data_IF_460594473274
#
_entry.id   IF_460594473274
#
_cell.length_a   1.000
_cell.length_b   1.000
_cell.length_c   1.000
_cell.angle_alpha   90.00
_cell.angle_beta   90.00
_cell.angle_gamma   90.00
#
_symmetry.space_group_name_H-M   'P 1'
#
loop_
_entity.id
_entity.type
_entity.pdbx_description
1 polymer ?
#
# COMPACT_ATOMS: atom_id res chain seq x y z
N UNK A 1 -9.27 -17.41 14.84
CA UNK A 1 -8.54 -16.56 13.83
C UNK A 1 -7.56 -17.66 13.62
N UNK A 2 -6.88 -17.89 12.48
CA UNK A 2 -5.27 -18.10 12.36
C UNK A 2 -4.51 -17.76 11.17
N UNK A 3 -3.38 -17.57 11.20
CA UNK A 3 -2.10 -16.82 10.89
C UNK A 3 -2.13 -17.91 9.52
N UNK A 4 -2.24 -17.69 8.17
CA UNK A 4 -1.60 -18.15 6.91
C UNK A 4 -0.55 -17.75 6.43
N UNK A 5 0.60 -18.81 6.63
CA UNK A 5 1.51 -17.60 5.34
C UNK A 5 1.82 -18.69 4.48
N UNK A 6 1.52 -18.40 3.06
CA UNK A 6 1.68 -18.69 1.91
C UNK A 6 3.15 -18.09 1.38
N UNK A 7 4.06 -18.63 0.46
CA UNK A 7 5.29 -18.91 -0.01
C UNK A 7 5.62 -19.36 -1.28
N UNK A 8 6.02 -19.27 -2.04
CA UNK A 8 6.55 -19.74 -3.15
C UNK A 8 7.89 -21.12 -2.85
N UNK A 9 8.82 -20.33 -2.04
CA UNK A 9 9.79 -21.45 -1.70
C UNK A 9 9.24 -21.69 0.41
N UNK A 10 8.78 -23.26 -0.35
CA UNK A 10 8.68 -23.58 0.95
C UNK A 10 9.49 -24.71 1.68
N UNK A 11 10.64 -24.67 1.50
CA UNK A 11 11.74 -25.07 1.48
C UNK A 11 11.62 -25.08 3.23
N UNK A 12 11.87 -24.05 3.97
CA UNK A 12 11.82 -23.57 5.07
C UNK A 12 10.94 -24.58 5.85
N UNK A 13 9.73 -24.64 5.69
CA UNK A 13 8.85 -25.33 6.38
C UNK A 13 8.93 -26.80 5.80
N UNK A 14 9.47 -27.60 5.08
CA UNK A 14 9.39 -28.96 4.46
C UNK A 14 10.23 -29.57 6.32
N UNK A 15 9.70 -29.41 7.31
CA UNK A 15 10.22 -30.13 8.51
C UNK A 15 9.18 -31.10 9.17
N UNK A 16 9.52 -32.40 9.71
CA UNK A 16 8.75 -33.41 10.50
C UNK A 16 7.83 -32.34 11.77
N UNK A 17 6.84 -33.16 11.47
CA UNK A 17 6.22 -33.15 13.08
C UNK A 17 6.66 -33.39 14.25
N UNK A 18 6.51 -32.13 15.30
CA UNK A 18 7.79 -31.92 16.25
C UNK A 18 8.97 -30.98 16.07
N UNK A 19 9.76 -30.95 15.05
CA UNK A 19 10.63 -30.07 14.44
C UNK A 19 10.29 -28.50 14.28
N UNK A 20 11.61 -27.97 15.05
CA UNK A 20 11.41 -26.33 15.22
C UNK A 20 12.54 -25.78 14.03
N UNK A 21 12.04 -24.85 13.50
CA UNK A 21 13.08 -24.03 12.39
C UNK A 21 12.79 -22.42 12.88
N UNK A 22 13.72 -21.46 11.79
CA UNK A 22 13.30 -20.08 12.15
C UNK A 22 13.27 -19.63 10.39
N UNK A 23 12.26 -18.78 10.35
CA UNK A 23 12.18 -17.66 8.81
C UNK A 23 11.48 -16.70 9.12
N UNK A 24 12.38 -16.01 8.20
CA UNK A 24 11.89 -14.57 7.69
C UNK A 24 10.87 -14.24 7.29
N UNK A 25 10.50 -13.36 6.82
CA UNK A 25 8.78 -12.76 6.08
C UNK A 25 9.01 -11.36 6.37
N UNK A 26 8.54 -10.88 4.43
CA UNK A 26 8.90 -9.61 4.17
C UNK A 26 7.81 -8.53 4.41
N UNK A 27 7.63 -7.84 5.20
CA UNK A 27 7.03 -6.76 6.26
C UNK A 27 5.78 -6.37 5.16
N UNK A 28 6.42 -5.60 4.11
CA UNK A 28 5.47 -5.30 3.10
C UNK A 28 4.49 -6.55 2.14
N UNK A 29 5.07 -7.89 2.53
CA UNK A 29 3.83 -8.51 2.16
C UNK A 29 2.73 -9.29 3.38
N UNK A 30 2.85 -8.63 4.73
CA UNK A 30 2.07 -8.71 5.83
C UNK A 30 0.94 -8.30 5.93
N UNK A 31 -0.14 -8.41 6.47
CA UNK A 31 -1.50 -8.58 6.23
C UNK A 31 -1.98 -8.51 4.81
N UNK A 32 -1.63 -9.14 3.79
CA UNK A 32 -2.21 -9.05 2.35
C UNK A 32 -2.75 -10.15 2.32
N UNK A 33 -4.20 -9.79 1.56
CA UNK A 33 -5.22 -10.86 1.95
C UNK A 33 -6.00 -10.80 3.27
N UNK A 34 -5.32 -10.22 4.54
CA UNK A 34 -6.46 -9.59 5.64
C UNK A 34 -7.10 -8.75 5.43
N UNK A 35 -8.39 -9.36 6.33
CA UNK A 35 -9.97 -8.36 6.07
C UNK A 35 -9.37 -7.08 6.79
N UNK A 36 -10.00 -5.97 6.12
CA UNK A 36 -9.66 -3.89 6.55
C UNK A 36 -9.88 -4.01 8.09
N UNK A 37 -10.66 -4.65 8.37
CA UNK A 37 -11.29 -4.32 10.23
C UNK A 37 -9.97 -5.39 10.68
N UNK A 38 -9.73 -6.24 10.52
CA UNK A 38 -8.62 -6.86 11.24
C UNK A 38 -6.82 -5.90 10.84
N UNK A 39 -6.62 -6.07 9.22
CA UNK A 39 -5.10 -5.20 9.08
C UNK A 39 -5.43 -4.22 9.85
N UNK A 40 -6.58 -2.93 10.30
CA UNK A 40 -6.84 -1.84 11.35
C UNK A 40 -5.95 -1.85 12.92
N UNK A 41 -6.04 -3.40 12.97
CA UNK A 41 -6.13 -3.68 14.80
C UNK A 41 -4.33 -4.08 15.27
N UNK A 42 -3.97 -4.49 13.45
CA UNK A 42 -2.53 -4.93 13.50
C UNK A 42 -1.52 -3.62 13.08
N UNK A 43 -1.72 -2.41 12.74
CA UNK A 43 -0.95 -1.80 12.11
C UNK A 43 -1.45 -0.51 13.38
N UNK A 44 -0.25 0.34 13.27
CA UNK A 44 1.39 0.07 12.73
C UNK A 44 2.00 -1.64 13.57
N UNK A 45 3.33 -1.82 12.87
CA UNK A 45 3.53 -3.13 13.45
C UNK A 45 4.25 -3.00 14.48
N UNK A 46 3.59 -3.53 15.61
CA UNK A 46 4.93 -3.23 17.04
C UNK A 46 4.79 -4.67 17.78
N UNK A 47 5.92 -4.48 18.60
CA UNK A 47 5.92 -5.97 19.72
C UNK A 47 4.91 -6.25 19.97
N UNK A 48 3.57 -5.85 20.75
CA UNK A 48 2.46 -5.97 21.38
C UNK A 48 1.26 -6.96 20.00
N UNK A 49 1.44 -5.91 19.14
CA UNK A 49 1.07 -6.40 17.84
C UNK A 49 1.26 -7.71 17.22
N UNK A 50 2.65 -7.71 17.39
CA UNK A 50 3.29 -9.38 16.85
C UNK A 50 3.20 -10.10 18.11
N UNK A 51 3.32 -9.69 18.77
CA UNK A 51 3.13 -10.56 20.52
C UNK A 51 1.61 -11.40 20.42
N UNK A 52 0.51 -10.77 19.71
CA UNK A 52 -0.57 -11.52 19.66
C UNK A 52 -0.81 -12.55 18.73
N UNK A 53 0.16 -12.40 17.54
CA UNK A 53 0.06 -13.55 16.46
C UNK A 53 0.87 -14.84 16.70
N UNK A 54 1.05 -14.96 18.33
CA UNK A 54 1.73 -16.03 18.93
C UNK A 54 0.72 -16.96 19.35
N UNK A 55 -0.70 -16.38 19.41
CA UNK A 55 -2.07 -16.58 20.24
C UNK A 55 -2.66 -17.72 19.02
N UNK A 56 -2.51 -17.54 17.79
CA UNK A 56 -3.31 -18.03 16.44
C UNK A 56 -2.40 -19.48 16.28
N UNK A 57 -2.76 -20.51 15.93
CA UNK A 57 -2.35 -21.81 15.21
C UNK A 57 -2.32 -21.16 13.90
N UNK A 58 -1.03 -21.74 13.15
CA UNK A 58 -0.77 -21.33 11.66
C UNK A 58 -0.48 -22.29 10.94
N UNK A 59 -1.05 -22.00 9.72
CA UNK A 59 -1.54 -22.86 8.75
C UNK A 59 -0.20 -22.29 7.50
N UNK A 60 1.02 -23.17 7.49
CA UNK A 60 1.75 -23.00 6.24
C UNK A 60 1.60 -23.39 5.16
N UNK A 61 1.71 -22.66 4.13
CA UNK A 61 1.02 -23.32 2.49
C UNK A 61 2.30 -22.99 1.52
N UNK A 62 2.19 -23.96 0.75
CA UNK A 62 3.31 -23.17 -0.49
C UNK A 62 2.43 -22.40 -1.71
N UNK A 63 2.97 -21.72 -2.33
CA UNK A 63 1.97 -21.14 -3.58
C UNK A 63 1.50 -22.48 -4.15
N UNK A 64 0.39 -22.27 -5.41
CA UNK A 64 0.34 -23.26 -6.08
C UNK A 64 1.20 -23.47 -7.53
N UNK A 65 1.89 -24.63 -7.24
CA UNK A 65 2.74 -25.49 -8.23
C UNK A 65 1.77 -26.44 -9.12
N UNK A 66 2.00 -25.98 -10.59
CA UNK A 66 1.98 -27.20 -11.61
C UNK A 66 2.77 -28.48 -11.17
N UNK A 67 1.68 -29.60 -11.58
CA UNK A 67 2.41 -31.37 -11.30
C UNK A 67 2.57 -31.49 -12.77
N UNK A 68 3.86 -31.69 -12.93
CA UNK A 68 4.14 -31.91 -14.85
C UNK A 68 3.83 -30.42 -15.50
N UNK A 69 4.48 -30.69 -16.85
CA UNK A 69 4.21 -29.81 -18.04
C UNK A 69 2.75 -30.31 -18.43
N UNK A 70 1.85 -30.48 -17.35
CA UNK A 70 0.11 -30.05 -17.35
C UNK A 70 -0.10 -29.47 -17.09
N UNK A 71 -0.58 -27.80 -17.43
CA UNK A 71 -1.13 -27.17 -17.07
C UNK A 71 -2.93 -27.30 -16.65
N UNK A 72 -2.97 -28.23 -16.35
CA UNK A 72 -4.53 -28.42 -16.03
C UNK A 72 -4.38 -29.20 -14.04
N UNK A 73 -3.28 -29.51 -14.22
CA UNK A 73 -3.06 -30.13 -12.74
C UNK A 73 -2.31 -29.55 -11.48
N UNK A 74 -2.57 -29.02 -10.69
CA UNK A 74 -2.12 -28.25 -9.79
C UNK A 74 -1.81 -28.86 -8.22
N UNK A 75 -1.60 -28.31 -7.63
CA UNK A 75 -1.02 -28.58 -5.77
C UNK A 75 -0.49 -27.37 -4.91
N UNK A 76 -0.91 -27.79 -3.74
CA UNK A 76 -0.58 -26.98 -2.81
C UNK A 76 0.29 -27.95 -1.77
N UNK A 77 1.51 -27.39 -1.23
CA UNK A 77 1.73 -28.38 0.14
C UNK A 77 1.42 -27.51 1.48
N UNK A 78 0.95 -28.18 2.42
CA UNK A 78 0.64 -27.23 3.71
C UNK A 78 1.38 -28.13 5.05
N UNK A 79 1.19 -27.45 6.15
CA UNK A 79 1.45 -27.89 7.09
C UNK A 79 1.04 -27.08 8.05
N UNK A 80 0.72 -27.82 9.28
CA UNK A 80 0.17 -26.66 10.65
C UNK A 80 1.09 -27.13 11.19
N UNK A 81 1.16 -25.35 12.36
CA UNK A 81 2.17 -25.29 13.18
C UNK A 81 1.37 -24.19 14.09
N UNK A 82 2.96 -23.65 15.02
CA UNK A 82 2.96 -22.50 15.88
C UNK A 82 3.98 -21.87 15.59
N UNK A 83 4.14 -20.38 15.86
CA UNK A 83 4.89 -19.36 15.68
C UNK A 83 5.33 -18.69 16.69
N UNK A 84 6.73 -18.19 16.90
CA UNK A 84 7.08 -18.00 18.16
C UNK A 84 8.35 -16.97 18.22
N UNK A 85 8.59 -16.28 19.40
CA UNK A 85 9.82 -15.47 19.09
C UNK A 85 9.97 -14.27 17.69
N UNK A 86 8.41 -14.07 17.58
CA UNK A 86 8.24 -12.89 16.48
C UNK A 86 8.94 -11.42 16.83
N UNK A 87 9.68 -10.89 15.94
CA UNK A 87 10.46 -9.69 16.19
C UNK A 87 10.76 -9.13 14.45
N UNK A 88 10.66 -8.09 14.52
CA UNK A 88 10.96 -6.99 13.54
C UNK A 88 12.04 -6.81 13.25
N UNK A 89 13.46 -7.45 12.11
CA UNK A 89 14.62 -6.87 11.75
C UNK A 89 14.56 -6.77 10.65
N UNK A 90 15.17 -5.65 9.76
CA UNK A 90 15.42 -5.22 8.41
C UNK A 90 14.30 -5.33 8.01
N UNK A 91 13.24 -4.74 8.09
CA UNK A 91 12.22 -4.93 7.28
C UNK A 91 11.70 -6.10 7.26
N UNK A 92 12.52 -7.27 7.60
CA UNK A 92 11.52 -8.74 7.68
C UNK A 92 11.00 -8.82 8.84
N UNK A 93 9.67 -9.44 9.65
CA UNK A 93 9.09 -10.06 10.49
C UNK A 93 9.89 -11.53 10.34
N UNK A 94 10.66 -11.74 11.44
CA UNK A 94 11.28 -12.78 11.95
C UNK A 94 10.70 -13.59 12.59
N UNK A 95 10.84 -14.90 12.97
CA UNK A 95 10.15 -15.72 13.90
C UNK A 95 10.80 -16.86 13.93
N UNK A 96 10.57 -18.01 15.14
CA UNK A 96 10.76 -18.81 14.99
C UNK A 96 9.60 -20.04 14.67
N UNK A 97 9.43 -21.29 14.64
CA UNK A 97 8.05 -21.98 14.25
C UNK A 97 8.13 -23.60 14.08
N UNK A 98 7.33 -23.87 15.35
CA UNK A 98 7.06 -25.60 15.19
C UNK A 98 5.78 -26.29 14.71
N UNK A 99 6.59 -26.93 13.73
CA UNK A 99 5.28 -27.84 12.63
C UNK A 99 4.98 -29.35 13.76
N UNK A 100 3.42 -28.86 13.64
CA UNK A 100 2.73 -30.33 14.62
C UNK A 100 2.22 -30.99 13.73
N UNK A 101 1.64 -30.60 12.46
CA UNK A 101 1.18 -31.47 11.98
C UNK A 101 1.73 -31.57 10.12
N UNK A 102 1.83 -32.94 9.68
CA UNK A 102 2.19 -32.92 7.93
C UNK A 102 1.11 -33.25 7.30
N UNK A 103 0.58 -32.73 6.50
CA UNK A 103 -0.31 -33.07 5.61
C UNK A 103 0.07 -33.92 4.08
N UNK A 104 -0.20 -34.53 3.65
CA UNK A 104 0.00 -34.66 2.29
C UNK A 104 -0.65 -33.69 1.26
N UNK A 105 -0.01 -33.57 0.43
CA UNK A 105 0.00 -32.64 -0.72
C UNK A 105 -1.20 -32.80 -1.11
N UNK A 106 -2.34 -31.22 -1.13
CA UNK A 106 -3.20 -31.23 -2.00
C UNK A 106 -3.58 -30.94 -3.35
N UNK A 107 -4.05 -31.28 -4.10
CA UNK A 107 -4.23 -31.40 -5.42
C UNK A 107 -5.75 -31.19 -6.33
N UNK A 108 -5.81 -30.26 -6.99
CA UNK A 108 -6.86 -29.76 -7.77
C UNK A 108 -6.87 -29.79 -8.51
N UNK A 109 -7.94 -29.09 -9.74
CA UNK A 109 -7.90 -29.06 -11.02
C UNK A 109 -8.14 -27.65 -11.93
N UNK A 110 -7.22 -27.21 -12.33
CA UNK A 110 -7.51 -25.89 -12.97
C UNK A 110 -8.52 -25.09 -12.73
N UNK A 111 -9.89 -25.78 -13.23
CA UNK A 111 -11.15 -25.35 -13.18
C UNK A 111 -11.79 -25.29 -11.84
N UNK A 112 -11.40 -26.03 -10.97
CA UNK A 112 -12.02 -26.16 -9.43
C UNK A 112 -11.20 -24.92 -8.62
N UNK A 113 -10.42 -24.35 -9.13
CA UNK A 113 -9.55 -23.31 -8.57
C UNK A 113 -10.29 -22.30 -7.41
N UNK A 114 -11.08 -21.47 -8.13
CA UNK A 114 -12.68 -21.02 -7.30
C UNK A 114 -13.01 -21.03 -6.70
N UNK A 115 -13.67 -22.45 -7.00
CA UNK A 115 -14.17 -23.34 -5.47
C UNK A 115 -13.52 -23.82 -4.51
N UNK A 116 -11.83 -24.20 -4.92
CA UNK A 116 -10.93 -24.19 -3.93
C UNK A 116 -10.36 -23.18 -2.96
N UNK A 117 -10.29 -21.96 -3.43
CA UNK A 117 -10.07 -20.78 -2.75
C UNK A 117 -11.23 -20.33 -1.47
N UNK A 118 -12.47 -20.52 -2.53
CA UNK A 118 -13.74 -20.29 -1.95
C UNK A 118 -13.75 -21.13 -0.28
N UNK A 119 -13.57 -22.44 -0.61
CA UNK A 119 -13.69 -23.71 0.57
C UNK A 119 -12.80 -23.14 1.70
N UNK A 120 -11.67 -23.28 1.27
CA UNK A 120 -10.53 -22.43 2.27
C UNK A 120 -10.69 -20.80 3.03
N UNK A 121 -11.43 -20.48 2.21
CA UNK A 121 -11.95 -18.87 2.51
C UNK A 121 -10.61 -17.63 2.24
N UNK A 122 -10.31 -18.22 1.08
CA UNK A 122 -9.34 -17.60 0.73
C UNK A 122 -9.98 -16.79 -0.48
N UNK A 123 -9.55 -15.22 -0.40
CA UNK A 123 -9.63 -14.03 -1.68
C UNK A 123 -8.93 -14.73 -3.17
N UNK A 124 -8.92 -14.14 -4.00
CA UNK A 124 -9.04 -14.09 -5.85
C UNK A 124 -7.59 -14.22 -5.92
N UNK A 125 -6.47 -14.94 -6.24
CA UNK A 125 -5.07 -14.95 -7.02
C UNK A 125 -4.32 -15.12 -5.34
N UNK A 126 -5.14 -15.30 -4.03
CA UNK A 126 -4.36 -15.45 -2.59
C UNK A 126 -3.42 -16.44 -3.12
N UNK A 127 -3.55 -17.56 -3.48
CA UNK A 127 -2.44 -19.28 -4.09
C UNK A 127 -1.46 -18.85 -4.97
N UNK A 128 -1.68 -17.59 -5.47
CA UNK A 128 -0.51 -16.86 -6.46
C UNK A 128 0.63 -16.37 -5.75
N UNK A 129 0.91 -16.11 -4.86
CA UNK A 129 1.67 -14.92 -4.29
C UNK A 129 1.79 -15.40 -2.84
N UNK A 130 3.08 -14.68 -2.56
CA UNK A 130 3.76 -14.93 -1.23
C UNK A 130 3.43 -13.87 -0.74
N UNK A 131 2.52 -14.24 0.58
CA UNK A 131 1.63 -13.13 1.92
C UNK A 131 1.54 -14.18 2.96
N UNK A 132 1.37 -12.84 4.19
CA UNK A 132 0.94 -13.67 5.13
C UNK A 132 -0.87 -12.75 5.94
N UNK A 133 -1.79 -14.23 5.38
CA UNK A 133 -3.11 -12.97 5.71
C UNK A 133 -3.05 -13.90 7.04
N UNK A 134 -3.99 -12.52 7.77
CA UNK A 134 -4.64 -13.36 9.85
C UNK A 134 -6.19 -13.48 8.77
N UNK A 135 -6.73 -14.81 9.26
CA UNK A 135 -8.20 -15.09 8.31
C UNK A 135 -9.04 -15.54 9.72
N UNK A 136 -10.41 -14.77 9.97
CA UNK A 136 -11.21 -15.75 10.67
C UNK A 136 -11.91 -16.35 10.46
N UNK A 137 -11.44 -16.91 9.67
CA UNK A 137 -11.78 -18.62 9.65
C UNK A 137 -11.54 -19.98 10.20
N UNK A 138 -12.03 -20.48 11.12
CA UNK A 138 -11.45 -21.55 11.98
C UNK A 138 -10.37 -22.28 11.60
N UNK A 139 -9.63 -22.57 12.07
CA UNK A 139 -8.70 -23.96 11.79
C UNK A 139 -9.76 -25.24 11.61
N UNK A 140 -10.48 -25.46 12.18
CA UNK A 140 -11.49 -26.66 12.07
C UNK A 140 -12.29 -26.39 10.10
N UNK A 141 -12.73 -25.32 10.21
CA UNK A 141 -12.95 -24.87 8.79
C UNK A 141 -12.23 -24.89 7.46
N UNK A 142 -11.01 -24.24 7.89
CA UNK A 142 -9.86 -24.77 7.36
C UNK A 142 -9.77 -25.95 6.69
N UNK A 143 -9.85 -26.57 7.75
CA UNK A 143 -9.33 -28.00 7.65
C UNK A 143 -10.13 -28.71 6.59
N UNK A 144 -11.37 -28.77 6.85
CA UNK A 144 -12.67 -29.29 6.46
C UNK A 144 -12.33 -28.99 4.80
N UNK A 145 -12.64 -27.96 4.78
CA UNK A 145 -12.50 -27.12 2.68
C UNK A 145 -11.34 -27.49 2.11
N UNK A 146 -10.27 -27.40 2.77
CA UNK A 146 -9.17 -28.66 2.01
C UNK A 146 -8.96 -29.94 2.28
N UNK A 147 -10.37 -30.82 2.83
CA UNK A 147 -10.38 -32.33 2.84
C UNK A 147 -8.88 -32.93 3.93
N UNK A 148 -8.63 -31.84 4.29
CA UNK A 148 -7.62 -32.45 5.68
C UNK A 148 -8.04 -32.86 7.23
N UNK A 149 -7.55 -33.73 7.77
CA UNK A 149 -7.87 -34.18 9.11
C UNK A 149 -6.70 -34.23 10.01
N UNK A 150 -6.99 -33.52 11.06
CA UNK A 150 -5.95 -33.78 12.23
C UNK A 150 -6.49 -34.68 13.22
N UNK A 151 -5.91 -35.79 13.93
CA UNK A 151 -5.83 -36.34 15.31
C UNK A 151 -6.70 -35.37 16.25
N UNK A 152 -7.54 -36.24 16.95
CA UNK A 152 -8.72 -35.09 17.63
C UNK A 152 -7.87 -35.00 18.79
N UNK A 153 -6.74 -35.89 19.12
CA UNK A 153 -5.68 -35.33 20.45
C UNK A 153 -4.91 -34.40 19.99
N UNK A 154 -4.63 -34.14 19.02
CA UNK A 154 -3.57 -33.61 18.40
C UNK A 154 -4.04 -31.96 18.67
N UNK A 155 -5.05 -31.50 18.57
CA UNK A 155 -5.91 -30.49 18.21
C UNK A 155 -5.82 -30.15 20.23
N UNK A 156 -4.74 -29.45 20.53
CA UNK A 156 -3.80 -29.38 21.73
C UNK A 156 -5.21 -28.35 22.60
N UNK A 157 -5.86 -28.64 23.77
CA UNK A 157 -6.76 -28.16 24.34
C UNK A 157 -6.66 -26.24 24.63
N UNK A 158 -5.30 -26.21 24.49
CA UNK A 158 -5.31 -24.72 24.26
C UNK A 158 -5.75 -24.16 22.98
N UNK A 159 -6.53 -24.80 22.04
CA UNK A 159 -6.91 -24.50 20.74
C UNK A 159 -8.69 -24.26 21.05
N UNK A 160 -9.07 -24.77 22.48
CA UNK A 160 -10.14 -23.94 22.68
C UNK A 160 -10.77 -22.73 22.75
N UNK A 161 -10.86 -21.83 21.75
CA UNK A 161 -12.47 -20.75 22.15
C UNK A 161 -11.70 -20.11 23.13
N UNK A 162 -11.13 -19.29 23.47
CA UNK A 162 -11.13 -17.94 24.06
C UNK A 162 -12.14 -17.02 22.49
N UNK A 163 -13.53 -17.72 22.43
CA UNK A 163 -14.00 -17.01 22.24
C UNK A 163 -13.56 -15.68 22.90
N UNK A 164 -13.07 -14.47 22.52
CA UNK A 164 -13.25 -13.10 22.62
C UNK A 164 -14.88 -12.88 22.38
N UNK A 165 -15.60 -12.38 23.83
CA UNK A 165 -16.97 -12.76 23.20
C UNK A 165 -16.82 -10.83 22.52
N UNK A 166 -18.35 -10.75 21.77
CA UNK A 166 -18.17 -9.81 20.78
C UNK A 166 -18.64 -9.20 21.96
N UNK A 167 -18.37 -7.83 22.49
CA UNK A 167 -18.07 -6.37 23.72
C UNK A 167 -19.36 -6.46 23.18
N UNK A 168 -20.24 -6.27 24.26
CA UNK A 168 -21.80 -5.93 23.88
C UNK A 168 -22.10 -4.83 23.17
N UNK A 169 -22.94 -4.98 22.38
CA UNK A 169 -23.69 -4.21 21.32
C UNK A 169 -23.87 -2.96 22.47
N UNK A 170 -23.09 -1.67 22.79
CA UNK A 170 -22.97 -0.60 22.76
C UNK A 170 -23.42 0.09 21.18
N UNK A 171 -24.97 0.60 20.70
CA UNK A 171 -24.41 1.54 19.44
C UNK A 171 -23.52 2.57 19.76
N UNK A 172 -22.82 2.70 18.67
CA UNK A 172 -21.42 3.33 18.05
C UNK A 172 -21.36 3.32 16.74
N UNK A 173 -21.73 3.99 16.35
CA UNK A 173 -21.96 4.69 14.88
C UNK A 173 -20.65 4.11 14.32
N UNK A 174 -20.23 3.74 12.80
CA UNK A 174 -19.21 3.24 12.42
C UNK A 174 -18.22 4.33 12.02
N UNK A 175 -17.34 4.91 12.89
CA UNK A 175 -16.42 5.72 12.85
C UNK A 175 -15.06 4.56 12.62
N UNK A 176 -14.40 4.78 11.68
CA UNK A 176 -13.56 3.62 11.54
C UNK A 176 -12.15 5.45 11.98
N UNK A 177 -11.47 4.86 12.63
CA UNK A 177 -10.16 5.56 13.38
C UNK A 177 -9.07 5.35 12.52
N UNK A 178 -8.27 6.27 12.32
CA UNK A 178 -6.87 5.92 11.51
C UNK A 178 -5.62 5.96 12.77
N UNK A 179 -5.03 5.48 12.38
CA UNK A 179 -3.41 5.38 12.94
C UNK A 179 -2.58 6.17 12.32
N UNK A 180 -1.80 7.06 12.49
CA UNK A 180 -0.71 7.57 12.13
C UNK A 180 0.79 6.68 12.29
N UNK A 181 1.29 6.55 11.36
CA UNK A 181 2.57 6.32 11.74
C UNK A 181 4.03 6.78 11.85
N UNK A 182 4.95 7.52 12.18
CA UNK A 182 5.71 8.19 12.71
C UNK A 182 5.09 9.11 13.91
N UNK A 183 4.45 9.29 15.16
CA UNK A 183 4.15 9.45 16.26
C UNK A 183 4.49 8.45 17.10
N UNK A 184 5.13 8.03 18.54
CA UNK A 184 5.41 7.07 19.12
C UNK A 184 3.89 6.99 19.99
N UNK A 185 3.35 5.63 20.51
CA UNK A 185 1.83 5.20 21.30
C UNK A 185 2.05 6.59 22.23
N UNK A 186 1.23 7.43 22.36
CA UNK A 186 0.61 8.05 22.96
C UNK A 186 1.31 9.75 23.10
N UNK A 187 1.28 10.19 22.21
CA UNK A 187 1.19 11.74 21.99
C UNK A 187 -0.10 11.91 21.02
N UNK A 188 -0.60 13.47 21.12
CA UNK A 188 -2.15 13.68 20.93
C UNK A 188 -1.53 14.57 19.43
N UNK A 189 -2.72 14.21 18.12
CA UNK A 189 -1.82 14.94 17.10
C UNK A 189 -2.86 16.40 17.29
N UNK A 190 -1.56 17.81 16.59
CA UNK A 190 -2.27 18.71 17.22
C UNK A 190 -3.44 18.75 16.26
N UNK A 191 -4.04 19.82 16.91
CA UNK A 191 -5.43 20.15 16.12
C UNK A 191 -5.46 21.90 15.83
N UNK A 192 -5.24 22.49 14.33
CA UNK A 192 -5.36 23.29 14.10
C UNK A 192 -6.79 24.23 13.63
N UNK A 193 -7.23 24.94 13.83
CA UNK A 193 -8.35 26.08 13.63
C UNK A 193 -8.53 27.24 12.59
N UNK A 194 -6.96 27.30 12.20
CA UNK A 194 -6.76 28.88 11.70
C UNK A 194 -5.05 28.53 11.01
N UNK A 195 -5.18 29.35 9.58
CA UNK A 195 -4.02 29.33 9.38
C UNK A 195 -2.82 30.11 10.21
N UNK A 196 -3.28 30.74 10.86
CA UNK A 196 -2.17 31.16 11.88
C UNK A 196 -1.55 30.10 12.59
N UNK A 197 -2.59 29.27 13.30
CA UNK A 197 -1.89 28.02 14.21
C UNK A 197 -1.41 27.28 13.41
N UNK A 198 -1.76 26.91 11.98
CA UNK A 198 -0.87 25.68 11.35
C UNK A 198 0.34 26.62 10.76
N UNK A 199 0.40 27.54 10.24
CA UNK A 199 1.67 28.18 10.54
C UNK A 199 2.76 28.36 11.08
N UNK A 200 2.17 28.48 12.38
CA UNK A 200 3.00 27.74 14.23
C UNK A 200 3.71 26.74 14.09
N UNK A 201 2.45 25.72 14.23
CA UNK A 201 3.01 23.89 14.02
C UNK A 201 3.96 23.91 13.09
N UNK A 202 3.91 24.38 11.34
CA UNK A 202 4.78 24.07 10.31
C UNK A 202 5.90 25.16 10.81
N UNK A 203 5.82 25.85 11.70
CA UNK A 203 7.38 26.74 12.21
C UNK A 203 8.48 26.03 12.97
N UNK A 204 7.45 24.65 13.52
CA UNK A 204 8.74 24.06 14.39
C UNK A 204 9.11 22.66 13.96
N UNK A 205 8.70 22.58 12.86
CA UNK A 205 9.18 21.41 11.91
C UNK A 205 10.87 21.83 11.41
N UNK A 206 11.45 21.15 11.78
CA UNK A 206 13.03 21.35 11.39
C UNK A 206 13.39 21.04 10.02
N UNK A 207 13.92 22.13 9.53
CA UNK A 207 13.91 23.08 8.26
C UNK A 207 15.73 23.30 8.19
N UNK A 208 16.20 22.47 7.62
CA UNK A 208 17.78 22.77 7.31
C UNK A 208 17.53 22.29 6.09
N UNK A 209 19.12 22.76 5.27
CA UNK A 209 19.07 23.29 3.52
C UNK A 209 18.98 21.70 3.30
N UNK A 210 19.45 20.54 3.94
CA UNK A 210 19.48 19.45 3.76
C UNK A 210 18.39 18.64 4.10
N UNK A 211 17.33 18.72 4.18
CA UNK A 211 16.28 18.48 3.89
C UNK A 211 15.10 18.85 3.43
N UNK A 212 14.44 18.54 2.58
CA UNK A 212 13.38 18.69 1.83
C UNK A 212 12.10 18.18 2.78
N UNK A 213 11.24 18.95 2.69
CA UNK A 213 9.49 19.15 3.15
C UNK A 213 8.77 18.86 2.00
N UNK A 214 8.09 18.29 2.46
CA UNK A 214 7.02 17.89 1.46
C UNK A 214 4.85 17.54 2.04
N UNK A 215 4.39 18.54 1.55
CA UNK A 215 3.21 18.03 2.36
C UNK A 215 1.97 17.66 1.22
N UNK A 216 1.25 16.89 2.03
CA UNK A 216 -0.02 16.71 1.16
C UNK A 216 -1.13 16.48 1.94
N UNK A 217 -2.63 17.39 1.74
CA UNK A 217 -3.82 17.17 2.45
C UNK A 217 -4.88 16.25 2.35
N UNK A 218 -5.32 15.48 3.28
CA UNK A 218 -6.15 14.68 2.90
C UNK A 218 -7.67 15.52 3.83
N UNK A 219 -8.48 15.56 3.12
CA UNK A 219 -9.65 15.87 3.33
C UNK A 219 -10.44 15.05 4.60
N UNK A 220 -10.05 13.68 5.01
CA UNK A 220 -10.42 13.24 5.97
C UNK A 220 -8.96 12.73 6.83
N UNK A 221 -9.42 12.85 8.04
CA UNK A 221 -8.03 12.30 8.83
C UNK A 221 -7.78 10.90 8.67
N UNK A 222 -9.36 10.23 8.66
CA UNK A 222 -9.46 8.70 8.31
C UNK A 222 -9.00 8.30 7.00
N UNK A 223 -8.18 8.64 6.60
CA UNK A 223 -7.95 8.28 4.47
C UNK A 223 -6.47 8.00 5.38
N UNK A 224 -6.14 7.08 4.01
CA UNK A 224 -4.91 6.18 4.52
C UNK A 224 -3.87 6.72 3.58
N UNK A 225 -2.35 6.95 3.59
CA UNK A 225 -1.61 7.67 2.34
C UNK A 225 -1.24 6.74 1.87
N UNK A 226 -1.97 5.83 1.00
CA UNK A 226 -1.53 4.69 -0.14
C UNK A 226 -2.04 5.41 -1.16
N UNK A 227 -1.05 5.12 -2.30
CA UNK A 227 -1.29 5.57 -3.75
C UNK A 227 -2.91 4.24 -3.97
N UNK A 228 -3.83 5.19 -5.06
CA UNK A 228 -5.06 4.67 -5.50
C UNK A 228 -4.81 2.40 -5.83
N UNK A 229 -3.48 2.45 -6.76
CA UNK A 229 -3.20 1.37 -7.46
C UNK A 229 -2.98 0.67 -5.98
N UNK A 230 -2.70 0.45 -4.65
CA UNK A 230 -2.50 -0.23 -3.64
C UNK A 230 -3.14 -0.10 -2.45
N UNK A 231 -4.69 0.06 -2.82
CA UNK A 231 -6.04 -0.09 -2.26
C UNK A 231 -6.70 -1.05 -2.28
N UNK A 232 -7.04 -2.19 -1.36
CA UNK A 232 -7.89 -3.71 -1.09
C UNK A 232 -9.14 -3.33 -1.05
N UNK A 233 -9.92 -4.23 -1.51
CA UNK A 233 -11.75 -4.49 -1.08
C UNK A 233 -11.03 -4.55 0.43
N UNK A 234 -13.14 -4.56 1.09
CA UNK A 234 -12.52 -4.84 2.70
C UNK A 234 -12.42 -6.15 2.71
N UNK A 235 -12.36 -6.97 2.11
CA UNK A 235 -12.12 -8.68 2.22
C UNK A 235 -10.48 -8.94 2.21
N UNK A 236 -9.77 -7.55 1.84
CA UNK A 236 -8.05 -7.86 1.60
C UNK A 236 -7.54 -8.31 0.39
N UNK A 237 -8.40 -7.92 -0.02
CA UNK A 237 -8.26 -8.51 -2.26
C UNK A 237 -7.87 -7.23 -2.61
N UNK A 238 -6.75 -7.13 -3.67
CA UNK A 238 -6.27 -5.74 -4.39
C UNK A 238 -7.77 -5.63 -5.29
N UNK A 239 -7.80 -4.31 -5.54
CA UNK A 239 -8.53 -3.53 -6.43
C UNK A 239 -8.09 -3.78 -8.00
N UNK A 240 -6.71 -3.12 -8.24
CA UNK A 240 -6.25 -2.73 -9.28
C UNK A 240 -4.40 -3.01 -9.39
N UNK A 241 -4.01 -3.46 -8.34
CA UNK A 241 -2.58 -4.17 -8.36
C UNK A 241 -2.40 -4.95 -9.57
N UNK A 242 -3.63 -6.10 -9.29
CA UNK A 242 -2.77 -7.58 -10.34
C UNK A 242 -3.64 -6.80 -11.92
N UNK A 243 -4.09 -5.85 -12.63
CA UNK A 243 -4.03 -5.40 -13.48
C UNK A 243 -3.43 -4.00 -14.12
N UNK A 244 -2.33 -3.43 -13.20
CA UNK A 244 -1.85 -2.65 -14.19
C UNK A 244 -1.41 -1.94 -14.88
N UNK A 245 -0.38 -3.13 -15.37
CA UNK A 245 -0.11 -3.31 -16.60
C UNK A 245 -0.86 -3.40 -18.14
N UNK A 246 -2.63 -3.80 -17.25
CA UNK A 246 -4.00 -3.69 -18.64
C UNK A 246 -3.97 -2.41 -18.32
N UNK A 247 -4.38 -1.91 -17.31
CA UNK A 247 -5.03 -0.71 -17.29
C UNK A 247 -4.39 0.63 -17.86
N UNK A 248 -2.62 0.33 -17.61
CA UNK A 248 -2.44 1.70 -18.41
C UNK A 248 -2.01 1.12 -20.03
N UNK A 249 -2.01 -0.03 -20.63
CA UNK A 249 -1.93 -0.20 -21.44
C UNK A 249 -3.64 0.04 -22.21
N UNK A 250 -4.80 -0.04 -21.67
CA UNK A 250 -5.90 0.55 -22.27
C UNK A 250 -5.80 1.57 -22.47
N UNK A 251 -5.68 2.34 -21.77
CA UNK A 251 -5.69 4.09 -21.87
C UNK A 251 -4.63 4.49 -22.51
N UNK A 252 -3.16 3.94 -22.46
CA UNK A 252 -2.58 4.59 -23.57
C UNK A 252 -2.98 4.32 -25.11
N UNK A 253 -3.27 3.22 -25.24
CA UNK A 253 -3.92 2.39 -26.46
C UNK A 253 -5.16 3.48 -26.92
N UNK A 254 -6.19 3.85 -25.83
CA UNK A 254 -7.62 4.32 -25.97
C UNK A 254 -7.30 5.87 -26.50
N UNK A 255 -6.57 6.59 -25.96
CA UNK A 255 -5.99 8.21 -25.72
C UNK A 255 -4.63 7.95 -26.37
N UNK A 256 -3.90 7.69 -27.13
CA UNK A 256 -2.76 8.12 -27.95
C UNK A 256 -1.79 9.56 -27.76
N UNK A 257 -3.17 10.01 -28.61
CA UNK A 257 -2.75 11.83 -28.77
C UNK A 257 -2.54 12.50 -27.48
N UNK A 258 -3.07 11.92 -26.59
CA UNK A 258 -2.97 12.81 -24.99
C UNK A 258 -1.84 12.39 -24.59
N UNK A 259 -1.59 11.29 -24.91
CA UNK A 259 0.42 10.83 -24.58
C UNK A 259 1.49 11.26 -25.72
N UNK A 260 0.88 11.46 -26.77
CA UNK A 260 1.98 11.64 -27.95
C UNK A 260 3.18 12.96 -27.65
N UNK A 261 3.53 13.59 -26.14
CA UNK A 261 4.83 14.35 -26.01
C UNK A 261 4.75 13.87 -24.88
N UNK A 262 4.88 12.73 -24.20
CA UNK A 262 5.24 12.43 -22.67
C UNK A 262 6.34 11.75 -23.66
N UNK A 263 7.23 12.17 -22.30
CA UNK A 263 8.73 11.57 -23.09
C UNK A 263 9.33 10.17 -21.72
N UNK A 264 8.65 10.23 -20.79
CA UNK A 264 8.88 8.52 -20.14
C UNK A 264 7.83 8.13 -19.56
N UNK A 265 7.88 6.90 -18.75
CA UNK A 265 6.62 6.43 -18.40
C UNK A 265 5.88 7.25 -17.41
N UNK A 266 7.24 7.61 -16.65
CA UNK A 266 6.82 8.82 -15.35
C UNK A 266 5.39 10.09 -15.95
N UNK A 267 5.80 10.39 -17.01
CA UNK A 267 4.87 11.73 -17.52
C UNK A 267 3.47 10.73 -17.63
N UNK A 268 3.56 9.72 -18.18
CA UNK A 268 2.49 8.81 -18.62
C UNK A 268 1.64 8.72 -17.34
N UNK A 269 2.42 7.76 -16.15
CA UNK A 269 1.91 7.82 -14.91
C UNK A 269 1.19 9.28 -14.30
N UNK A 270 2.42 10.12 -14.06
CA UNK A 270 1.66 11.81 -14.00
C UNK A 270 0.22 12.16 -14.47
N UNK A 271 0.02 12.46 -16.13
CA UNK A 271 -1.25 11.89 -16.29
C UNK A 271 -2.28 11.32 -16.44
N UNK A 272 -2.01 9.83 -16.17
CA UNK A 272 -3.13 9.39 -15.56
C UNK A 272 -3.75 9.14 -14.15
N UNK A 273 -2.70 9.15 -13.33
CA UNK A 273 -3.05 9.74 -12.07
C UNK A 273 -3.98 11.76 -12.13
N UNK A 274 -3.89 12.21 -12.91
CA UNK A 274 -4.27 13.52 -13.29
C UNK A 274 -5.74 13.41 -13.75
N UNK A 275 -6.02 12.48 -14.72
CA UNK A 275 -7.54 11.85 -14.67
C UNK A 275 -8.10 10.37 -14.48
N UNK A 276 -7.20 10.14 -13.02
CA UNK A 276 -8.10 9.04 -11.81
C UNK A 276 -8.04 7.89 -12.09
N UNK A 277 -7.06 7.13 -13.16
CA UNK A 277 -6.68 5.93 -13.10
C UNK A 277 -5.53 5.34 -12.00
N UNK A 278 -6.12 4.60 -11.21
CA UNK A 278 -5.20 3.96 -10.27
C UNK A 278 -3.59 3.66 -11.06
N UNK A 279 -2.85 4.76 -10.43
CA UNK A 279 -1.42 4.27 -10.26
C UNK A 279 -0.67 4.33 -8.66
N UNK A 280 0.68 4.00 -9.51
CA UNK A 280 1.83 3.80 -8.29
C UNK A 280 2.18 5.48 -7.43
N UNK A 281 1.62 6.45 -8.17
CA UNK A 281 1.85 7.60 -7.30
C UNK A 281 1.08 7.86 -6.40
N UNK A 282 2.26 8.77 -5.55
CA UNK A 282 0.98 9.41 -4.12
C UNK A 282 1.20 11.42 -4.73
N UNK A 283 0.30 11.79 -4.74
CA UNK A 283 0.55 13.20 -4.60
C UNK A 283 0.83 14.15 -3.84
N UNK A 284 2.26 14.57 -3.73
CA UNK A 284 2.26 15.45 -2.72
C UNK A 284 2.78 17.18 -2.93
N UNK A 285 2.54 17.81 -2.12
CA UNK A 285 2.85 19.88 -2.59
C UNK A 285 4.31 20.02 -1.84
N UNK A 286 5.13 20.87 -2.47
CA UNK A 286 5.96 21.36 -1.54
C UNK A 286 5.42 22.53 -1.07
N UNK A 287 4.07 23.00 -1.42
CA UNK A 287 3.34 24.40 -0.54
C UNK A 287 2.58 23.97 0.65
N UNK A 288 2.58 24.31 1.54
CA UNK A 288 1.59 24.35 3.04
C UNK A 288 0.47 24.35 2.50
N UNK A 289 0.15 26.03 2.37
CA UNK A 289 -0.95 26.10 2.26
C UNK A 289 -1.67 25.49 0.73
N UNK A 290 -1.32 24.97 -0.01
CA UNK A 290 -2.13 23.93 -0.82
C UNK A 290 -2.82 22.86 -0.08
N UNK A 291 -1.70 22.03 0.94
CA UNK A 291 -1.64 20.97 1.40
C UNK A 291 -3.10 21.22 2.37
N UNK A 292 -3.39 22.45 3.13
CA UNK A 292 -3.82 22.98 4.16
C UNK A 292 -5.54 23.40 3.19
N UNK A 293 -5.44 23.70 1.95
CA UNK A 293 -6.66 23.28 1.46
C UNK A 293 -7.13 22.19 0.55
N UNK A 294 -6.46 21.47 0.44
CA UNK A 294 -6.95 19.97 0.00
C UNK A 294 -7.38 19.23 1.47
N UNK A 295 -6.62 19.96 2.56
CA UNK A 295 -7.02 18.91 4.14
C UNK A 295 -8.78 19.87 4.32
N UNK A 296 -9.15 21.00 3.60
CA UNK A 296 -10.32 21.70 3.97
C UNK A 296 -11.88 21.63 2.29
N UNK A 297 -11.09 20.90 1.34
CA UNK A 297 -11.60 21.14 0.14
C UNK A 297 -11.74 19.71 -0.54
N UNK A 298 -12.57 19.05 -0.57
CA UNK A 298 -13.06 17.80 -1.48
C UNK A 298 -14.16 18.64 -2.68
N UNK A 299 -14.49 18.44 -4.46
CA UNK A 299 -15.38 18.71 -4.69
C UNK A 299 -16.39 17.69 -4.68
N UNK A 300 -15.76 16.39 -4.00
CA UNK A 300 -16.48 14.78 -3.76
C UNK A 300 -16.67 14.53 -2.88
N UNK A 301 -16.73 15.51 -1.80
CA UNK A 301 -17.04 15.10 -0.37
C UNK A 301 -18.69 15.40 -0.44
N UNK A 302 -19.25 14.14 0.30
CA UNK A 302 -20.80 13.99 0.86
C UNK A 302 -21.16 14.99 1.82
N UNK A 303 -22.39 15.81 2.24
CA UNK A 303 -22.30 16.31 3.70
C UNK A 303 -21.72 15.46 4.96
N UNK A 304 -22.44 14.52 5.40
CA UNK A 304 -21.61 13.98 5.95
C UNK A 304 -20.04 13.54 6.87
N UNK A 305 -19.56 13.92 5.25
CA UNK A 305 -18.01 14.04 5.79
C UNK A 305 -17.66 15.26 6.42
N UNK A 306 -18.21 16.49 5.93
CA UNK A 306 -17.92 17.80 5.57
C UNK A 306 -17.24 18.19 7.82
N UNK A 307 -17.86 17.35 8.36
CA UNK A 307 -17.98 17.87 9.85
C UNK A 307 -17.09 16.96 10.36
N UNK A 308 -16.38 16.03 9.30
CA UNK A 308 -14.82 15.15 10.18
C UNK A 308 -13.96 16.09 9.58
N UNK A 309 -12.92 15.96 10.77
CA UNK A 309 -11.49 16.86 10.46
C UNK A 309 -11.00 16.25 9.52
N UNK A 310 -10.18 17.13 8.56
CA UNK A 310 -9.36 17.22 7.91
C UNK A 310 -7.62 16.70 7.97
N UNK A 311 -6.82 16.08 7.38
CA UNK A 311 -5.34 16.10 8.09
C UNK A 311 -4.63 16.67 7.04
N UNK A 312 -3.26 17.58 7.15
CA UNK A 312 -2.26 17.74 6.41
C UNK A 312 -1.14 16.82 7.45
N UNK A 313 -0.73 15.80 6.47
CA UNK A 313 0.62 15.17 6.30
C UNK A 313 2.22 15.56 5.58
N UNK A 314 2.82 15.62 6.65
CA UNK A 314 3.59 16.43 6.46
C UNK A 314 5.16 15.47 6.86
N UNK A 315 5.68 15.47 5.61
CA UNK A 315 7.00 14.37 4.83
C UNK A 315 8.33 14.79 5.02
N UNK A 316 9.26 14.48 5.75
CA UNK A 316 10.67 15.04 5.43
C UNK A 316 11.39 13.36 4.85
N UNK A 317 12.62 14.23 4.09
CA UNK A 317 13.56 13.24 3.62
C UNK A 317 14.52 14.22 3.31
N UNK A 318 15.92 13.41 3.43
CA UNK A 318 17.10 14.27 3.03
C UNK A 318 17.26 14.79 1.31
N UNK A 319 17.70 16.18 1.41
CA UNK A 319 17.70 16.81 0.38
C UNK A 319 17.98 16.14 -0.61
N UNK A 320 19.11 15.41 -1.00
CA UNK A 320 20.10 14.66 -1.98
C UNK A 320 18.95 13.06 -2.42
N UNK A 321 18.18 12.57 -1.48
CA UNK A 321 17.48 11.72 -1.90
C UNK A 321 16.21 12.01 -3.10
N UNK A 322 15.78 13.02 -2.86
CA UNK A 322 14.75 13.78 -3.94
C UNK A 322 15.17 13.59 -5.24
N UNK A 323 14.32 12.51 -5.87
CA UNK A 323 15.03 12.54 -7.13
C UNK A 323 14.12 13.28 -8.28
N UNK A 324 15.24 13.68 -9.26
CA UNK A 324 14.17 14.31 -10.87
C UNK A 324 13.69 13.67 -11.64
N UNK A 325 12.81 13.79 -12.76
CA UNK A 325 12.22 12.60 -13.48
C UNK A 325 12.93 12.42 -14.62
N UNK A 326 14.39 12.89 -14.85
CA UNK A 326 15.53 12.24 -15.36
C UNK A 326 16.52 10.93 -14.77
N UNK A 327 15.90 10.76 -13.31
CA UNK A 327 16.68 9.89 -12.38
C UNK A 327 16.94 8.42 -12.94
N UNK A 328 17.45 7.52 -13.28
CA UNK A 328 17.60 5.82 -13.48
C UNK A 328 16.31 5.63 -12.61
N UNK A 329 16.95 5.58 -11.41
CA UNK A 329 15.90 5.13 -10.34
C UNK A 329 14.23 5.46 -10.74
N UNK A 330 13.91 6.19 -11.15
CA UNK A 330 12.93 6.32 -11.40
C UNK A 330 12.25 6.27 -12.87
N UNK A 331 13.26 6.17 -13.95
CA UNK A 331 12.52 5.11 -15.19
C UNK A 331 12.83 3.82 -14.61
N UNK A 332 13.30 2.95 -13.80
CA UNK A 332 13.19 1.62 -13.52
C UNK A 332 12.05 1.76 -13.27
N UNK A 333 11.53 2.18 -11.32
CA UNK A 333 9.89 2.05 -11.00
C UNK A 333 9.47 2.17 -11.72
N UNK A 334 9.07 3.49 -12.72
CA UNK A 334 7.60 3.77 -13.20
C UNK A 334 7.76 2.75 -14.31
N UNK A 335 8.65 2.06 -15.15
CA UNK A 335 8.83 1.01 -16.15
C UNK A 335 8.44 -0.06 -15.63
N UNK A 336 7.94 -0.32 -14.41
CA UNK A 336 7.71 -1.65 -13.59
C UNK A 336 6.13 -1.86 -14.01
N UNK A 337 5.58 -0.83 -13.57
CA UNK A 337 4.26 -0.83 -14.90
C UNK A 337 3.86 -1.45 -15.44
N UNK A 338 4.60 -1.80 -16.59
CA UNK A 338 4.45 -2.51 -17.99
C UNK A 338 4.93 -3.89 -17.80
N UNK A 339 5.27 -3.85 -16.81
CA UNK A 339 5.41 -5.81 -16.34
C UNK A 339 4.19 -6.38 -16.26
N UNK A 340 4.03 -7.50 -16.70
CA UNK A 340 3.01 -8.11 -16.08
C UNK A 340 3.01 -8.90 -14.61
N UNK A 341 1.91 -8.91 -13.93
CA UNK A 341 1.81 -9.21 -12.57
C UNK A 341 2.30 -10.18 -12.04
N UNK A 342 2.64 -11.52 -13.25
CA UNK A 342 3.25 -12.60 -12.89
C UNK A 342 5.14 -12.27 -12.89
N UNK A 343 5.47 -11.32 -13.90
CA UNK A 343 6.73 -10.74 -13.75
C UNK A 343 7.37 -10.02 -12.52
N UNK A 344 6.16 -9.29 -12.13
CA UNK A 344 6.54 -8.45 -11.00
C UNK A 344 7.03 -9.44 -9.69
N UNK A 345 6.04 -10.55 -10.08
CA UNK A 345 5.63 -11.39 -8.21
C UNK A 345 7.16 -12.03 -8.46
N UNK A 346 7.56 -12.51 -9.54
CA UNK A 346 9.09 -13.49 -9.78
C UNK A 346 10.02 -12.49 -9.13
N UNK A 347 9.82 -11.52 -9.24
CA UNK A 347 11.00 -10.62 -9.23
C UNK A 347 11.94 -10.74 -7.92
N UNK A 348 12.97 -11.36 -7.47
CA UNK A 348 13.56 -11.81 -6.30
C UNK A 348 14.24 -10.32 -5.76
N UNK A 349 14.06 -9.60 -4.94
CA UNK A 349 14.56 -8.56 -4.47
C UNK A 349 16.12 -9.32 -3.69
N UNK A 350 16.47 -10.39 -2.91
CA UNK A 350 17.34 -10.23 -2.51
C UNK A 350 18.40 -10.90 -3.22
N UNK A 351 18.33 -11.37 -4.70
CA UNK A 351 18.81 -11.63 -5.47
C UNK A 351 20.27 -10.89 -5.80
N UNK A 352 21.50 -11.23 -6.38
CA UNK A 352 22.86 -11.01 -6.70
C UNK A 352 22.16 -9.76 -7.99
N UNK A 353 22.69 -8.97 -8.01
CA UNK A 353 22.55 -7.95 -9.39
C UNK A 353 23.42 -8.74 -10.37
N UNK A 354 24.14 -9.76 -10.68
CA UNK A 354 25.05 -10.56 -11.44
C UNK A 354 23.17 -11.15 -12.06
N UNK A 355 22.69 -12.28 -10.92
CA UNK A 355 22.18 -13.12 -11.30
C UNK A 355 20.79 -12.39 -11.71
N UNK A 356 20.26 -10.98 -11.46
CA UNK A 356 19.43 -10.65 -11.36
C UNK A 356 19.06 -10.10 -12.98
N UNK A 357 19.82 -9.50 -13.97
CA UNK A 357 19.98 -9.41 -15.12
C UNK A 357 20.38 -10.51 -16.07
N UNK A 358 20.15 -11.73 -15.70
CA UNK A 358 20.02 -12.84 -16.13
C UNK A 358 18.38 -13.05 -16.83
N UNK A 359 17.61 -12.76 -15.30
CA UNK A 359 16.78 -13.43 -15.13
C UNK A 359 14.92 -12.87 -16.54
N UNK A 360 14.28 -13.25 -16.56
CA UNK A 360 13.24 -12.70 -17.78
C UNK A 360 12.46 -11.15 -17.67
N UNK A 361 11.89 -10.81 -16.06
CA UNK A 361 11.70 -9.92 -14.87
C UNK A 361 12.64 -8.87 -15.97
N UNK A 362 13.74 -8.81 -15.63
CA UNK A 362 14.87 -7.94 -15.43
C UNK A 362 15.18 -7.44 -17.25
N UNK A 363 15.47 -8.39 -17.94
CA UNK A 363 15.80 -8.28 -18.86
C UNK A 363 14.42 -7.01 -19.78
N UNK A 364 12.91 -8.11 -19.49
CA UNK A 364 12.17 -7.25 -19.82
C UNK A 364 11.67 -6.15 -19.44
N UNK A 365 12.09 -5.43 -18.38
CA UNK A 365 12.65 -4.20 -17.55
C UNK A 365 13.09 -3.28 -18.63
N UNK A 366 14.59 -3.87 -18.34
CA UNK A 366 15.63 -2.89 -19.17
C UNK A 366 14.76 -2.78 -20.43
N UNK A 367 13.85 -3.44 -21.64
CA UNK A 367 14.05 -3.23 -22.90
C UNK A 367 12.85 -2.08 -22.58
N UNK A 368 11.72 -2.29 -21.34
CA UNK A 368 11.00 -0.61 -21.47
C UNK A 368 11.54 0.55 -20.99
N UNK A 369 12.67 0.51 -20.65
CA UNK A 369 13.35 1.79 -19.66
C UNK A 369 14.55 2.03 -21.18
N UNK A 370 15.16 0.81 -22.13
CA UNK A 370 15.60 1.41 -22.71
C UNK A 370 14.88 2.11 -24.28
N UNK A 371 13.39 2.14 -24.16
CA UNK A 371 12.85 2.44 -25.37
C UNK A 371 12.63 4.11 -25.00
N UNK A 372 12.54 4.26 -23.84
CA UNK A 372 12.42 5.71 -23.43
C UNK A 372 14.10 6.24 -23.14
N UNK A 373 14.84 5.61 -22.84
CA UNK A 373 16.57 5.83 -22.46
C UNK A 373 17.61 5.09 -23.53
N UNK A 374 17.43 5.04 -24.84
CA UNK A 374 18.30 4.16 -25.70
C UNK A 374 19.75 4.00 -24.59
N UNK A 375 20.46 5.20 -23.93
CA UNK A 375 21.56 5.20 -23.21
C UNK A 375 21.60 4.49 -21.88
N UNK A 376 20.81 3.58 -21.31
CA UNK A 376 20.65 3.49 -20.05
C UNK A 376 21.53 2.24 -20.10
N UNK A 377 22.34 1.99 -18.80
CA UNK A 377 23.11 1.44 -18.56
C UNK A 377 22.82 0.60 -17.77
N UNK A 378 23.13 -1.52 -17.49
CA UNK A 378 22.35 -2.21 -17.53
C UNK A 378 22.69 -1.84 -15.03
N UNK A 379 22.60 -0.80 -14.89
CA UNK A 379 22.89 -0.45 -13.22
C UNK A 379 21.53 -0.63 -12.49
N UNK A 380 21.26 -1.48 -12.46
CA UNK A 380 19.66 -1.90 -11.95
C UNK A 380 20.62 -3.17 -10.32
N UNK A 381 20.04 -2.18 -9.32
CA UNK A 381 19.84 -3.27 -8.26
C UNK A 381 18.66 -3.86 -7.80
N UNK A 382 18.24 -5.10 -7.96
CA UNK A 382 16.77 -5.48 -7.97
C UNK A 382 16.11 -4.74 -6.06
N UNK A 383 16.93 -4.61 -5.24
CA UNK A 383 16.46 -4.13 -3.79
C UNK A 383 15.78 -2.68 -4.39
N UNK A 384 16.35 -1.71 -5.53
CA UNK A 384 15.86 -0.23 -5.44
C UNK A 384 14.61 -0.40 -6.28
N UNK A 385 13.77 -1.52 -6.42
CA UNK A 385 12.69 -2.00 -7.27
C UNK A 385 11.62 -1.70 -6.45
N UNK A 386 11.69 -1.32 -4.95
CA UNK A 386 10.91 -1.55 -4.04
C UNK A 386 10.80 -0.68 -3.15
N UNK A 387 12.09 0.30 -3.40
CA UNK A 387 12.19 1.77 -2.81
C UNK A 387 10.64 2.86 -2.51
N UNK A 388 10.47 3.42 -1.48
CA UNK A 388 9.20 5.02 -2.37
C UNK A 388 10.27 5.73 -2.61
N UNK A 389 10.04 6.34 -3.92
CA UNK A 389 10.82 7.27 -4.50
C UNK A 389 10.36 8.79 -4.25
N UNK A 390 11.27 10.20 -3.74
CA UNK A 390 10.19 11.13 -3.91
C UNK A 390 11.03 12.10 -5.24
N UNK A 391 9.90 12.52 -5.70
CA UNK A 391 10.05 13.00 -7.02
C UNK A 391 9.48 14.51 -7.60
N UNK A 392 10.39 15.04 -8.08
CA UNK A 392 10.00 16.67 -8.21
C UNK A 392 9.69 16.45 -9.90
N UNK A 393 8.30 16.25 -10.13
CA UNK A 393 7.66 16.24 -11.34
C UNK A 393 8.27 17.32 -12.58
N UNK A 394 8.33 17.35 -13.50
CA UNK A 394 8.31 18.57 -14.84
C UNK A 394 6.79 18.44 -14.19
N UNK A 395 7.09 20.56 -14.47
CA UNK A 395 6.03 21.10 -14.68
C UNK A 395 4.99 21.18 -16.14
N UNK A 396 5.30 20.03 -16.33
CA UNK A 396 4.44 19.99 -17.80
C UNK A 396 2.67 20.25 -17.96
N UNK A 397 2.19 20.55 -16.93
CA UNK A 397 0.79 20.42 -16.76
C UNK A 397 0.23 21.71 -15.68
N UNK A 398 -0.37 22.99 -16.43
CA UNK A 398 -0.87 24.36 -15.66
C UNK A 398 -0.88 23.60 -14.15
N UNK A 399 -1.84 22.45 -13.82
CA UNK A 399 -2.40 22.05 -12.33
C UNK A 399 -0.72 22.04 -11.13
N UNK A 400 -0.08 21.05 -12.51
CA UNK A 400 1.03 20.76 -11.24
C UNK A 400 2.03 21.75 -11.29
N UNK A 401 1.86 23.07 -11.51
CA UNK A 401 2.83 24.23 -11.82
C UNK A 401 2.17 25.24 -9.99
N UNK A 402 0.98 25.57 -10.78
CA UNK A 402 0.13 25.58 -9.68
C UNK A 402 -0.08 25.05 -8.22
N UNK A 403 -0.27 23.72 -7.96
CA UNK A 403 -0.13 23.21 -6.89
C UNK A 403 1.21 22.70 -6.36
N UNK A 404 2.34 23.19 -6.93
CA UNK A 404 3.89 23.16 -6.38
C UNK A 404 3.69 21.76 -6.36
N UNK A 405 2.89 20.35 -7.26
CA UNK A 405 3.26 19.35 -7.37
C UNK A 405 4.65 18.79 -7.44
N UNK A 406 4.42 17.71 -6.35
CA UNK A 406 5.85 16.84 -5.86
C UNK A 406 4.79 15.23 -5.61
N UNK A 407 5.49 14.08 -6.03
CA UNK A 407 5.10 12.43 -6.01
C UNK A 407 5.98 12.43 -5.08
N UNK A 408 5.27 11.02 -4.66
CA UNK A 408 6.10 9.54 -4.10
C UNK A 408 6.02 8.80 -5.37
N UNK A 409 6.79 8.29 -6.08
CA UNK A 409 6.83 6.95 -6.63
C UNK A 409 6.88 5.65 -6.15
N UNK A 410 5.98 4.23 -6.04
CA UNK A 410 5.78 3.08 -5.11
C UNK A 410 6.84 2.55 -5.73
N UNK A 411 7.79 1.17 -5.45
CA UNK A 411 8.19 0.16 -6.44
C UNK A 411 7.19 -0.98 -5.62
N UNK A 412 8.01 -1.81 -6.23
CA UNK A 412 7.08 -3.22 -6.01
C UNK A 412 7.40 -3.62 -4.60
N UNK A 413 5.64 -3.81 -3.92
CA UNK A 413 5.89 -3.90 -2.69
C UNK A 413 6.94 -3.17 -1.57
N UNK A 414 6.75 -2.06 -2.09
CA UNK A 414 6.84 -0.94 -1.33
C UNK A 414 6.05 -0.46 0.36
N UNK A 415 7.23 -0.84 1.01
CA UNK A 415 6.53 -0.82 2.89
C UNK A 415 5.67 0.71 2.42
N UNK A 416 4.43 0.47 2.90
CA UNK A 416 3.67 1.65 2.94
C UNK A 416 3.69 2.41 4.15
N UNK A 417 3.89 3.37 4.30
CA UNK A 417 3.44 4.55 5.74
C UNK A 417 3.06 3.69 6.83
N UNK A 418 1.94 3.34 6.35
CA UNK A 418 0.90 2.68 7.48
C UNK A 418 1.66 1.34 8.33
N UNK A 419 2.75 0.55 7.69
CA UNK A 419 3.19 -0.52 8.19
C UNK A 419 3.57 -0.10 9.57
N UNK A 420 4.40 1.20 10.32
CA UNK A 420 5.30 1.91 10.87
C UNK A 420 6.62 2.07 10.44
N UNK A 421 7.29 1.22 9.48
CA UNK A 421 8.57 0.83 9.49
C UNK A 421 8.39 1.51 7.76
N UNK A 422 8.04 2.31 6.84
CA UNK A 422 8.40 2.53 5.57
C UNK A 422 9.33 3.59 5.58
N UNK A 423 10.26 3.72 6.68
CA UNK A 423 11.36 5.02 6.75
C UNK A 423 11.11 6.40 6.50
N UNK A 424 10.26 6.36 6.27
CA UNK A 424 9.71 7.75 6.29
C UNK A 424 9.43 8.43 7.34
N UNK A 425 9.61 9.68 7.29
CA UNK A 425 9.85 10.84 8.74
C UNK A 425 8.33 11.63 8.40
N UNK A 426 7.10 10.76 9.64
CA UNK A 426 5.99 11.57 8.65
C UNK A 426 5.20 12.15 10.42
N UNK A 427 4.69 13.81 9.88
CA UNK A 427 4.20 14.62 10.77
C UNK A 427 2.50 14.60 10.46
N UNK A 428 1.97 14.78 11.22
CA UNK A 428 0.22 15.06 10.86
C UNK A 428 -0.30 16.00 11.93
N UNK A 429 -1.11 16.67 11.40
CA UNK A 429 -1.74 17.75 12.08
C UNK A 429 -3.09 17.53 11.72
N UNK A 430 -4.34 17.60 12.61
CA UNK A 430 -5.30 17.92 12.28
C UNK A 430 -6.37 18.96 12.10
N UNK A 431 -7.17 19.15 11.01
CA UNK A 431 -7.93 20.25 10.38
C UNK A 431 -9.09 20.22 10.99
N UNK A 432 -9.67 21.08 11.99
CA UNK A 432 -10.88 21.18 12.53
C UNK A 432 -12.28 21.99 11.72
N UNK A 433 -11.58 23.67 11.51
CA UNK A 433 -12.33 24.51 11.20
C UNK A 433 -12.20 24.63 9.84
N UNK A 434 -12.60 23.85 9.11
CA UNK A 434 -12.33 23.41 7.51
C UNK A 434 -13.08 25.44 6.94
N UNK A 435 -14.28 25.17 7.13
CA UNK A 435 -14.96 26.37 6.64
C UNK A 435 -14.26 27.97 6.84
N UNK A 436 -14.13 27.95 7.94
CA UNK A 436 -12.99 28.95 8.28
C UNK A 436 -11.52 29.33 7.56
N UNK A 437 -11.05 28.30 7.68
CA UNK A 437 -9.71 28.37 7.04
C UNK A 437 -9.69 28.41 5.62
N UNK A 438 -10.97 27.70 4.69
CA UNK A 438 -10.93 27.81 3.39
C UNK A 438 -11.09 29.60 3.36
N UNK A 439 -12.17 30.24 3.79
CA UNK A 439 -12.14 31.36 3.97
C UNK A 439 -10.87 32.61 3.91
N UNK A 440 -9.87 32.16 4.71
CA UNK A 440 -8.82 32.62 5.14
C UNK A 440 -8.17 32.62 3.76
N UNK A 441 -7.79 31.06 3.72
CA UNK A 441 -7.02 31.14 2.24
C UNK A 441 -7.77 31.69 0.91
N UNK A 442 -8.68 31.88 0.86
CA UNK A 442 -9.63 32.84 -0.03
C UNK A 442 -8.86 34.02 0.08
N UNK A 443 -8.24 34.98 0.95
CA UNK A 443 -7.71 36.15 1.10
C UNK A 443 -6.60 35.94 0.36
N UNK A 444 -5.69 35.02 0.63
CA UNK A 444 -4.19 34.53 0.35
C UNK A 444 -5.00 34.49 -1.53
N UNK A 445 -5.88 34.45 -2.28
CA UNK A 445 -5.67 34.13 -3.39
C UNK A 445 -5.74 32.68 -3.70
N UNK A 446 -5.85 31.42 -2.38
CA UNK A 446 -5.64 30.09 -2.58
C UNK A 446 -7.70 30.03 -2.89
N UNK A 447 -8.17 29.37 -3.80
CA UNK A 447 -9.49 28.87 -4.08
C UNK A 447 -9.58 27.73 -5.25
N UNK A 448 -10.49 27.47 -4.92
CA UNK A 448 -10.48 26.37 -6.37
C UNK A 448 -9.76 26.69 -7.72
N UNK A 449 -10.11 27.62 -8.37
CA UNK A 449 -9.70 28.41 -9.71
C UNK A 449 -8.61 28.42 -9.85
N UNK A 450 -7.82 28.73 -8.55
CA UNK A 450 -6.15 28.96 -8.54
C UNK A 450 -5.48 27.95 -8.06
N UNK A 451 -6.22 26.77 -7.28
CA UNK A 451 -5.85 25.40 -7.44
C UNK A 451 -5.83 24.50 -8.39
N UNK A 452 -7.19 24.18 -9.59
CA UNK A 452 -7.02 24.31 -10.91
C UNK A 452 -7.57 24.69 -11.77
N UNK A 453 -6.47 25.19 -12.27
CA UNK A 453 -6.41 25.91 -13.36
C UNK A 453 -7.48 25.36 -14.48
N UNK A 454 -8.53 26.18 -14.70
CA UNK A 454 -9.00 26.08 -15.83
C UNK A 454 -10.33 26.46 -16.43
N UNK A 455 -10.94 26.67 -17.56
CA UNK A 455 -11.90 28.26 -17.66
C UNK A 455 -13.35 27.72 -16.99
N UNK A 456 -13.70 26.51 -16.71
CA UNK A 456 -14.80 26.18 -15.89
C UNK A 456 -14.61 26.96 -14.34
N UNK A 457 -13.49 25.87 -13.90
CA UNK A 457 -13.48 25.82 -12.17
C UNK A 457 -13.07 28.17 -11.89
N UNK A 458 -12.40 29.31 -12.92
CA UNK A 458 -12.34 30.35 -12.93
C UNK A 458 -13.74 30.75 -13.16
N UNK A 459 -14.50 30.44 -13.61
CA UNK A 459 -16.04 30.43 -13.92
C UNK A 459 -17.03 30.69 -13.18
N UNK A 460 -16.67 29.28 -12.63
CA UNK A 460 -17.75 28.85 -11.35
C UNK A 460 -17.59 29.74 -9.71
N UNK A 461 -15.98 29.85 -10.00
CA UNK A 461 -15.61 31.25 -8.46
C UNK A 461 -15.69 32.38 -8.66
N UNK A 462 -15.94 32.94 -10.09
CA UNK A 462 -16.27 34.28 -10.32
C UNK A 462 -18.29 34.23 -10.29
N UNK A 463 -18.86 33.30 -10.62
CA UNK A 463 -20.14 33.41 -10.12
C UNK A 463 -20.05 33.12 -8.92
N UNK A 464 -19.65 32.44 -8.23
CA UNK A 464 -20.01 32.44 -6.80
C UNK A 464 -19.47 33.55 -6.11
N UNK A 465 -18.17 34.11 -6.27
CA UNK A 465 -17.86 35.72 -6.04
C UNK A 465 -18.97 36.98 -6.41
N UNK A 466 -19.75 36.93 -6.97
CA UNK A 466 -20.83 37.92 -7.54
C UNK A 466 -22.17 37.47 -7.17
N UNK A 467 -22.55 36.50 -6.35
CA UNK A 467 -23.87 35.96 -5.82
C UNK A 467 -24.13 36.30 -4.91
N UNK A 468 -23.00 36.58 -3.83
CA UNK A 468 -22.98 36.78 -1.92
C UNK A 468 -23.24 38.31 -2.14
N UNK A 469 -23.30 38.97 -3.26
CA UNK A 469 -24.16 40.62 -3.16
C UNK A 469 -25.40 41.49 -3.37
N UNK A 470 -26.53 40.25 -2.70
CA UNK A 470 -27.62 41.04 -2.09
C UNK A 470 -27.74 40.57 -1.06
N UNK A 471 -27.41 41.44 0.43
CA UNK A 471 -28.31 41.63 1.30
C UNK A 471 -27.89 43.03 2.01
#
# INVERSE_FOLDING_TARGET
>A
MLNLIIRANFEDYRKSAGEIGSSSFEIARFLEYTEKSIEAEYLPVTDETLSRLRDFPTVFMSEMQSLEDDDLTYYVDCRLGRIKNVSVKNRDIRFDFEITHVFNRMEFVRKGRSEFEKRLGLGSGELYRTHWALKTISLQEFLNGAGLSVPEDALDETITINAVAPMATAHVDVGLAPISTSMMVGQDIPEVNSISDFLREIGEINSSPDVSVLYRGHYRNDYSLTPTLFRKHPNGTWKWLTKEDVIVRELMSAQAREFANDRSMLDHLVRMQHYGLPTRLLDLTSNPLIALYFSCADPKAKDDDKNKPGQVIILTTKAKEVKYFDSDKISLISCVTLLTNDQKNNIDKKMSVDDFKEEESCKRLLDFVRREKPHFQDKIDPSDLSEILFVRGRSTHERIASQAGAFLVFGINAELPETGISGLDIHRINVVNKAGILEELAKLNIKASTVYPGLERAAEDIKASYMVAET
#
